data_IF_666292966410
#
_entry.id   IF_666292966410
#
_cell.length_a   1.000
_cell.length_b   1.000
_cell.length_c   1.000
_cell.angle_alpha   90.00
_cell.angle_beta   90.00
_cell.angle_gamma   90.00
#
_symmetry.space_group_name_H-M   'P 1'
#
loop_
_entity.id
_entity.type
_entity.pdbx_description
1 polymer ?
#
# COMPACT_ATOMS: atom_id res chain seq x y z
N UNK A 1 25.45 10.68 10.28
CA UNK A 1 24.88 9.22 10.81
C UNK A 1 26.38 8.71 11.21
N UNK A 2 26.41 8.39 12.26
CA UNK A 2 27.68 7.13 12.69
C UNK A 2 26.75 5.87 12.21
N UNK A 3 27.87 4.74 12.01
CA UNK A 3 27.58 2.98 12.48
C UNK A 3 26.58 3.06 13.37
N UNK A 4 27.16 3.58 14.50
CA UNK A 4 26.91 3.15 15.94
C UNK A 4 25.09 3.88 15.67
N UNK A 5 24.63 4.61 15.19
CA UNK A 5 23.34 5.60 15.21
C UNK A 5 22.58 4.42 14.44
N UNK A 6 22.91 4.16 13.37
CA UNK A 6 22.38 2.94 12.24
C UNK A 6 22.05 1.52 13.11
N UNK A 7 22.72 1.28 13.89
CA UNK A 7 22.73 -0.16 14.92
C UNK A 7 21.79 0.12 15.82
N UNK A 8 22.10 1.14 16.48
CA UNK A 8 20.87 1.60 17.60
C UNK A 8 19.28 1.48 16.99
N UNK A 9 19.12 2.20 16.02
CA UNK A 9 18.11 2.37 15.05
C UNK A 9 17.03 0.95 14.63
N UNK A 10 18.44 0.24 14.01
CA UNK A 10 18.27 -0.95 13.83
C UNK A 10 17.31 -1.86 14.92
N UNK A 11 18.49 -1.92 15.99
CA UNK A 11 17.61 -2.94 17.19
C UNK A 11 16.59 -1.99 17.79
N UNK A 12 16.11 -0.52 17.75
CA UNK A 12 14.79 0.03 18.10
C UNK A 12 13.66 -0.73 17.29
N UNK A 13 14.06 -0.99 16.29
CA UNK A 13 12.90 -1.68 15.07
C UNK A 13 12.87 -2.99 15.31
N UNK A 14 13.77 -3.77 16.36
CA UNK A 14 13.83 -5.35 16.35
C UNK A 14 14.39 -6.23 15.67
N UNK A 15 15.62 -5.06 14.58
CA UNK A 15 16.39 -5.80 13.62
C UNK A 15 17.83 -6.22 14.38
N UNK A 16 17.94 -7.12 14.08
CA UNK A 16 19.52 -7.75 15.26
C UNK A 16 20.72 -8.04 14.61
N UNK A 17 20.12 -8.09 13.67
CA UNK A 17 21.55 -8.59 12.35
C UNK A 17 21.39 -7.79 10.94
N UNK A 18 22.65 -7.31 10.90
CA UNK A 18 22.62 -6.71 9.47
C UNK A 18 21.93 -7.58 7.97
N UNK A 19 22.18 -8.76 8.33
CA UNK A 19 22.16 -9.56 7.30
C UNK A 19 20.15 -9.79 6.69
N UNK A 20 19.69 -9.39 7.57
CA UNK A 20 18.31 -9.13 7.73
C UNK A 20 17.97 -7.95 7.22
N UNK A 21 18.40 -6.92 6.64
CA UNK A 21 18.05 -5.78 6.13
C UNK A 21 18.54 -6.23 4.57
N UNK A 22 17.60 -5.59 3.89
CA UNK A 22 17.30 -5.67 2.65
C UNK A 22 18.32 -3.81 1.79
N UNK A 23 17.46 -3.01 2.33
CA UNK A 23 18.11 -1.74 2.42
C UNK A 23 17.23 -1.02 4.00
N UNK A 24 17.83 0.53 4.16
CA UNK A 24 17.52 0.76 4.58
C UNK A 24 17.73 2.38 4.66
N UNK A 25 16.52 3.52 4.69
CA UNK A 25 16.66 4.60 4.10
C UNK A 25 16.53 5.67 4.84
N UNK A 26 17.28 6.44 5.31
CA UNK A 26 17.00 7.57 6.48
C UNK A 26 16.27 8.87 5.47
N UNK A 27 15.19 9.18 6.20
CA UNK A 27 14.18 10.06 5.61
C UNK A 27 14.90 11.56 6.69
N UNK A 28 14.44 12.70 5.91
CA UNK A 28 14.67 14.07 6.05
C UNK A 28 14.72 14.15 7.76
N UNK A 29 13.75 14.09 8.05
CA UNK A 29 13.31 13.62 9.91
C UNK A 29 14.33 13.00 10.45
N UNK A 30 14.86 12.58 9.77
CA UNK A 30 15.72 11.71 10.97
C UNK A 30 15.36 9.91 11.28
N UNK A 31 14.17 9.59 10.69
CA UNK A 31 13.61 8.16 10.34
C UNK A 31 14.24 7.43 9.92
N UNK A 32 14.87 6.19 10.24
CA UNK A 32 15.10 5.07 9.49
C UNK A 32 14.47 4.05 8.82
N UNK A 33 13.48 4.21 7.11
CA UNK A 33 12.85 3.34 7.09
C UNK A 33 14.28 1.64 6.73
N UNK A 34 14.01 1.06 6.96
CA UNK A 34 13.96 -0.57 6.72
C UNK A 34 13.35 -1.56 6.34
N UNK A 35 13.68 -2.16 5.40
CA UNK A 35 13.21 -3.42 4.43
C UNK A 35 13.71 -4.63 4.61
N UNK A 36 13.48 -5.50 5.27
CA UNK A 36 14.10 -6.65 5.47
C UNK A 36 14.21 -7.69 4.16
N UNK A 37 14.88 -8.51 4.50
CA UNK A 37 14.94 -9.64 3.50
C UNK A 37 13.93 -10.76 4.46
N UNK A 38 12.95 -11.09 3.30
CA UNK A 38 11.92 -11.88 3.13
C UNK A 38 10.61 -11.12 3.76
N UNK A 39 10.78 -9.61 3.86
CA UNK A 39 9.65 -8.34 3.73
C UNK A 39 8.68 -9.31 2.24
N UNK A 40 7.69 -8.98 2.34
CA UNK A 40 7.28 -8.67 0.97
C UNK A 40 7.68 -7.54 0.01
N UNK A 41 7.67 -7.89 -0.87
CA UNK A 41 8.35 -6.46 -1.91
C UNK A 41 7.27 -5.47 -1.72
N UNK A 42 7.80 -4.17 -1.29
CA UNK A 42 6.94 -2.94 -0.92
C UNK A 42 5.65 -3.40 -2.01
N UNK A 43 4.33 -2.98 -1.85
CA UNK A 43 3.00 -3.40 -2.41
C UNK A 43 3.95 -2.15 -3.21
N UNK A 44 3.05 -1.30 -4.18
CA UNK A 44 3.75 -0.61 -5.06
C UNK A 44 1.76 -0.08 -5.30
N UNK A 45 1.99 0.83 -4.68
CA UNK A 45 -0.16 1.45 -4.83
C UNK A 45 -0.17 2.00 -6.09
N UNK A 46 -0.82 1.54 -6.57
CA UNK A 46 -0.70 2.02 -8.27
C UNK A 46 -1.83 2.50 -8.38
N UNK A 47 -2.93 2.97 -7.59
CA UNK A 47 -4.26 3.78 -7.77
C UNK A 47 -4.20 3.51 -6.18
N UNK A 48 -4.29 5.20 -5.40
CA UNK A 48 -5.11 5.86 -4.70
C UNK A 48 -6.19 6.74 -4.71
N UNK A 49 -7.22 6.18 -3.85
CA UNK A 49 -8.20 7.08 -3.69
C UNK A 49 -8.78 7.55 -5.24
N UNK A 50 -8.90 6.84 -6.01
CA UNK A 50 -9.08 6.76 -7.89
C UNK A 50 -7.98 7.91 -8.15
N UNK A 51 -6.97 8.15 -7.46
CA UNK A 51 -6.13 8.68 -8.79
C UNK A 51 -5.16 7.66 -8.89
N UNK A 52 -4.71 7.84 -10.41
CA UNK A 52 -3.19 6.48 -10.77
C UNK A 52 -1.87 7.64 -10.23
N UNK A 53 -1.20 6.49 -9.82
CA UNK A 53 0.39 6.83 -8.96
C UNK A 53 1.12 6.95 -10.37
N UNK A 54 0.90 7.65 -10.97
CA UNK A 54 1.93 8.19 -12.22
C UNK A 54 3.39 7.38 -12.07
N UNK A 55 4.14 8.32 -11.24
CA UNK A 55 5.56 8.17 -10.43
C UNK A 55 5.76 6.96 -10.00
N UNK A 56 4.53 5.63 -9.45
CA UNK A 56 4.93 4.79 -8.91
C UNK A 56 5.33 4.13 -9.87
N UNK A 57 4.11 4.04 -11.17
CA UNK A 57 3.90 3.20 -12.58
C UNK A 57 5.34 2.87 -12.84
N UNK A 58 6.05 4.38 -13.21
CA UNK A 58 7.27 4.75 -13.84
C UNK A 58 8.33 3.97 -12.98
N UNK A 59 7.96 4.27 -11.63
CA UNK A 59 9.39 3.56 -10.66
C UNK A 59 9.05 1.99 -11.28
N UNK A 60 8.09 1.65 -11.35
CA UNK A 60 8.05 -0.07 -11.72
C UNK A 60 8.45 -0.61 -13.18
N UNK A 61 8.44 0.85 -14.02
CA UNK A 61 8.39 0.26 -15.51
C UNK A 61 7.52 0.14 -16.41
N UNK A 62 6.07 0.26 -15.87
CA UNK A 62 4.65 0.32 -16.13
C UNK A 62 4.09 1.93 -16.79
N UNK A 63 3.68 1.48 -17.64
CA UNK A 63 2.81 2.80 -17.85
C UNK A 63 1.18 2.87 -17.54
N UNK A 64 0.09 4.02 -17.35
CA UNK A 64 -1.14 3.64 -17.42
C UNK A 64 -1.68 3.41 -18.08
N UNK A 65 -1.32 3.18 -19.07
CA UNK A 65 -2.52 1.94 -20.66
C UNK A 65 -2.20 0.64 -19.45
N UNK A 66 -0.97 0.06 -19.49
CA UNK A 66 -1.01 -0.98 -18.66
C UNK A 66 -1.55 -1.51 -17.76
N UNK A 67 -1.87 -0.36 -16.89
CA UNK A 67 -2.69 -0.34 -15.27
C UNK A 67 -4.11 -0.65 -15.68
N UNK A 68 -4.66 0.84 -16.90
CA UNK A 68 -5.84 0.23 -17.13
C UNK A 68 -6.60 -0.60 -17.73
N UNK A 69 -5.69 -1.52 -18.72
CA UNK A 69 -5.96 -3.01 -19.40
C UNK A 69 -5.68 -4.06 -18.16
N UNK A 70 -5.20 -3.87 -17.02
CA UNK A 70 -5.51 -4.73 -16.07
C UNK A 70 -6.62 -4.94 -15.50
N UNK A 71 -7.01 -3.25 -15.14
CA UNK A 71 -8.10 -2.66 -13.77
C UNK A 71 -9.89 -3.62 -14.92
N UNK A 72 -9.38 -3.29 -16.64
CA UNK A 72 -10.75 -3.71 -17.10
C UNK A 72 -11.08 -4.81 -17.41
N UNK A 73 -9.57 -5.47 -17.13
CA UNK A 73 -9.95 -7.25 -16.99
C UNK A 73 -10.43 -7.66 -16.13
N UNK A 74 -10.14 -7.32 -14.60
CA UNK A 74 -10.84 -7.49 -13.63
C UNK A 74 -12.32 -6.71 -13.56
N UNK A 75 -12.70 -5.85 -14.50
CA UNK A 75 -14.04 -6.26 -14.50
C UNK A 75 -14.28 -4.38 -13.38
N UNK A 76 -13.22 -3.65 -13.59
CA UNK A 76 -12.77 -1.91 -13.47
C UNK A 76 -12.66 -1.14 -13.74
N UNK A 77 -13.70 -0.78 -14.60
CA UNK A 77 -13.52 -0.04 -15.97
C UNK A 77 -13.44 1.68 -15.43
N UNK A 78 -13.79 2.00 -14.23
CA UNK A 78 -13.70 3.14 -13.22
C UNK A 78 -12.42 3.39 -12.46
N UNK A 79 -11.71 3.89 -12.55
CA UNK A 79 -10.43 4.04 -11.41
C UNK A 79 -10.90 4.96 -10.15
N UNK A 80 -12.05 5.87 -10.65
CA UNK A 80 -12.42 6.38 -9.08
C UNK A 80 -13.14 5.92 -8.29
N UNK A 81 -13.90 4.57 -8.53
CA UNK A 81 -14.31 3.65 -7.85
C UNK A 81 -13.29 2.79 -7.15
N UNK A 82 -12.06 2.73 -7.58
CA UNK A 82 -11.12 2.49 -6.68
C UNK A 82 -10.67 2.78 -5.21
N UNK A 83 -10.53 2.27 -4.14
CA UNK A 83 -10.06 2.89 -3.11
C UNK A 83 -8.31 2.83 -3.19
N UNK A 84 -8.04 1.60 -3.50
CA UNK A 84 -6.69 1.38 -3.47
C UNK A 84 -6.28 -0.05 -4.40
N UNK A 85 -5.24 0.26 -5.44
CA UNK A 85 -4.73 -0.84 -6.11
C UNK A 85 -3.41 -0.93 -6.00
N UNK A 86 -2.90 -2.21 -5.44
CA UNK A 86 -1.63 -2.47 -5.23
C UNK A 86 -1.03 -3.15 -6.60
N UNK A 87 0.16 -3.17 -6.88
CA UNK A 87 1.17 -4.14 -7.79
C UNK A 87 2.34 -5.12 -6.77
N UNK A 88 2.13 -6.47 -7.25
CA UNK A 88 3.14 -7.28 -6.66
C UNK A 88 3.37 -8.35 -7.77
N UNK A 89 5.01 -8.06 -8.18
CA UNK A 89 5.38 -9.02 -8.58
C UNK A 89 4.50 -9.68 -10.23
N UNK A 90 3.74 -8.58 -10.67
CA UNK A 90 2.92 -9.01 -12.02
C UNK A 90 1.30 -8.78 -12.02
N UNK A 91 1.12 -9.28 -10.77
CA UNK A 91 -0.36 -8.88 -10.57
C UNK A 91 -0.70 -7.76 -9.72
N UNK A 92 -1.81 -7.08 -10.03
CA UNK A 92 -2.78 -5.69 -9.48
C UNK A 92 -3.78 -6.21 -8.82
N UNK A 93 -3.93 -6.39 -7.57
CA UNK A 93 -5.04 -6.60 -6.53
C UNK A 93 -5.49 -5.10 -6.05
N UNK A 94 -6.98 -4.82 -6.01
CA UNK A 94 -7.83 -4.32 -6.07
C UNK A 94 -8.50 -4.37 -5.08
N UNK A 95 -8.88 -3.10 -4.22
CA UNK A 95 -9.95 -2.99 -3.58
C UNK A 95 -10.94 -1.56 -3.71
N UNK A 96 -12.20 -1.75 -3.96
CA UNK A 96 -13.20 -0.34 -4.21
C UNK A 96 -13.79 0.22 -3.37
N UNK A 97 -14.25 0.96 -3.10
CA UNK A 97 -15.38 1.77 -2.24
C UNK A 97 -16.72 0.53 -2.50
N UNK A 98 -16.93 0.42 -1.22
CA UNK A 98 -18.55 -0.56 -0.54
C UNK A 98 -19.40 -0.02 -1.66
N UNK A 99 -19.94 -0.52 -2.57
CA UNK A 99 -21.23 -0.26 -3.45
C UNK A 99 -22.08 -0.16 -1.77
N UNK A 100 -22.77 0.47 -1.52
CA UNK A 100 -23.42 0.62 0.06
C UNK A 100 -24.11 -0.64 -1.20
N UNK A 101 -24.96 -1.61 0.18
CA UNK A 101 -25.80 -2.90 -0.19
C UNK A 101 -26.97 -1.67 -0.33
N UNK A 102 -27.83 -2.30 -1.32
CA UNK A 102 -29.22 -1.15 -0.78
C UNK A 102 -30.04 -2.13 -0.03
N UNK A 103 -30.19 -1.46 1.27
CA UNK A 103 -31.11 -2.10 2.45
C UNK A 103 -30.38 -1.75 3.65
N UNK A 104 -29.60 -1.67 4.67
CA UNK A 104 -28.57 -1.66 5.20
C UNK A 104 -28.86 -0.04 6.13
N UNK A 105 -30.12 0.14 6.65
CA UNK A 105 -30.25 1.90 7.69
C UNK A 105 -29.02 1.28 8.73
N UNK A 106 -27.75 2.03 8.68
CA UNK A 106 -26.95 2.41 10.02
C UNK A 106 -27.47 3.80 9.98
N UNK A 107 -27.53 3.37 11.53
CA UNK A 107 -28.58 4.84 12.25
C UNK A 107 -26.69 5.74 12.18
N UNK A 108 -26.93 6.82 12.30
CA UNK A 108 -25.43 7.54 12.21
C UNK A 108 -25.58 8.47 12.99
N UNK A 109 -25.10 7.88 14.53
CA UNK A 109 -24.49 9.00 15.35
C UNK A 109 -23.15 9.89 14.72
N UNK A 110 -23.01 10.97 14.21
CA UNK A 110 -22.08 11.98 13.72
C UNK A 110 -21.35 11.88 15.02
N UNK A 111 -20.19 11.24 15.34
CA UNK A 111 -19.09 11.47 15.99
C UNK A 111 -17.84 11.72 14.54
N UNK A 112 -17.36 13.03 14.38
CA UNK A 112 -15.94 13.15 13.77
C UNK A 112 -15.06 12.73 13.73
N UNK A 113 -14.68 12.00 12.25
CA UNK A 113 -13.40 11.45 11.71
C UNK A 113 -13.05 10.50 11.79
N UNK A 114 -13.65 9.30 11.51
CA UNK A 114 -13.27 7.99 11.10
C UNK A 114 -13.60 7.23 10.34
N UNK A 115 -12.70 7.41 9.12
CA UNK A 115 -13.18 6.38 7.87
C UNK A 115 -13.22 4.78 8.50
N UNK A 116 -14.11 3.82 8.57
CA UNK A 116 -14.23 2.56 8.60
C UNK A 116 -13.93 1.94 7.76
N UNK A 117 -12.72 1.25 7.84
CA UNK A 117 -12.26 0.33 5.97
C UNK A 117 -12.39 -0.97 6.58
N UNK A 118 -13.31 -1.40 6.35
CA UNK A 118 -13.57 -3.05 6.76
C UNK A 118 -12.74 -4.05 5.79
N UNK A 119 -11.49 -4.60 6.22
CA UNK A 119 -10.71 -5.67 5.78
C UNK A 119 -11.69 -7.05 5.17
N UNK A 120 -11.74 -7.66 4.26
CA UNK A 120 -12.08 -8.82 4.52
C UNK A 120 -11.67 -9.55 4.85
N UNK A 121 -12.76 -10.13 6.00
CA UNK A 121 -11.96 -11.54 6.82
C UNK A 121 -11.58 -12.56 6.00
N UNK A 122 -10.42 -12.96 5.95
CA UNK A 122 -9.87 -14.49 5.08
C UNK A 122 -9.90 -15.10 6.05
N UNK A 123 -10.79 -16.59 6.26
CA UNK A 123 -10.45 -17.07 7.15
C UNK A 123 -9.76 -18.29 6.69
N UNK A 124 -8.82 -18.68 7.50
CA UNK A 124 -8.02 -19.26 7.78
C UNK A 124 -8.51 -21.05 7.95
#
# INVERSE_FOLDING_TARGET
MSASDVALKLRSQGIFQMKQVKRAVQEQNGQLIVVQMGDENPKYPVVTDGVIQVDVLESIGRSEEWLLDNLSKQGHDNVANIFIAEYDKGAVTVVTYEKEKPGVLYSSKISSNRVNVALPYVGY
#
